data_IF_628812515669
#
_entry.id   IF_628812515669
#
_cell.length_a   1.000
_cell.length_b   1.000
_cell.length_c   1.000
_cell.angle_alpha   90.00
_cell.angle_beta   90.00
_cell.angle_gamma   90.00
#
_symmetry.space_group_name_H-M   'P 1'
#
loop_
_entity.id
_entity.type
_entity.pdbx_description
1 polymer ?
#
# COMPACT_ATOMS: atom_id res chain seq x y z
N UNK A 1 19.10 -91.25 7.59
CA UNK A 1 18.02 -91.74 6.92
C UNK A 1 18.00 -89.75 6.86
N UNK A 2 18.24 -89.25 6.33
CA UNK A 2 18.00 -88.89 4.74
C UNK A 2 16.52 -88.08 5.36
N UNK A 3 15.98 -86.60 5.27
CA UNK A 3 15.91 -85.50 4.30
C UNK A 3 15.91 -84.55 4.38
N UNK A 4 16.62 -83.53 3.18
CA UNK A 4 16.97 -81.82 2.51
C UNK A 4 15.78 -81.48 2.12
N UNK A 5 15.30 -80.64 2.15
CA UNK A 5 14.53 -79.67 1.49
C UNK A 5 14.73 -78.46 1.71
N UNK A 6 15.76 -77.69 0.86
CA UNK A 6 15.85 -76.52 0.55
C UNK A 6 14.65 -75.86 0.21
N UNK A 7 14.02 -74.60 0.94
CA UNK A 7 13.58 -73.87 0.71
C UNK A 7 14.09 -72.40 -0.14
N UNK A 8 13.77 -71.96 -1.17
CA UNK A 8 14.51 -70.83 -1.44
C UNK A 8 13.32 -69.84 -1.44
N UNK A 9 13.75 -69.20 -0.31
CA UNK A 9 12.82 -67.55 -0.48
C UNK A 9 13.25 -66.54 -1.59
N UNK A 10 12.12 -66.67 -2.33
CA UNK A 10 12.18 -65.53 -3.84
C UNK A 10 11.66 -64.34 -2.93
N UNK A 11 12.88 -63.10 -2.98
CA UNK A 11 12.84 -62.01 -2.55
C UNK A 11 11.58 -61.22 -3.71
N UNK A 12 10.69 -61.05 -3.43
CA UNK A 12 9.80 -59.69 -4.45
C UNK A 12 10.27 -58.36 -4.60
N UNK A 13 10.44 -58.09 -5.71
CA UNK A 13 11.33 -56.78 -5.94
C UNK A 13 9.76 -55.73 -5.41
N UNK A 14 10.38 -55.06 -4.33
CA UNK A 14 9.40 -53.75 -3.76
C UNK A 14 9.55 -52.93 -4.90
N UNK A 15 8.39 -52.69 -5.33
CA UNK A 15 7.72 -51.57 -6.41
C UNK A 15 8.08 -50.24 -5.84
N UNK A 16 8.65 -49.62 -5.32
CA UNK A 16 8.90 -47.79 -4.99
C UNK A 16 7.57 -46.99 -5.97
N UNK A 17 6.47 -46.80 -5.38
CA UNK A 17 5.65 -45.63 -6.16
C UNK A 17 6.91 -44.39 -6.40
N UNK A 18 6.34 -43.67 -7.71
CA UNK A 18 7.16 -42.49 -7.96
C UNK A 18 6.06 -41.84 -6.98
N UNK A 19 6.83 -40.41 -6.72
CA UNK A 19 6.91 -39.75 -5.66
C UNK A 19 5.69 -38.77 -6.81
N UNK A 20 4.78 -38.54 -6.21
CA UNK A 20 3.52 -36.99 -7.01
C UNK A 20 4.69 -35.94 -7.30
N UNK A 21 4.64 -35.70 -8.53
CA UNK A 21 5.65 -34.40 -9.08
C UNK A 21 5.28 -33.22 -7.98
N UNK A 22 5.66 -32.92 -7.58
CA UNK A 22 6.07 -31.31 -6.21
C UNK A 22 5.68 -30.20 -7.60
N UNK A 23 4.30 -29.89 -7.55
CA UNK A 23 3.83 -28.55 -8.10
C UNK A 23 4.63 -27.90 -7.36
N UNK A 24 5.59 -27.12 -7.64
CA UNK A 24 6.83 -26.19 -7.50
C UNK A 24 5.36 -24.38 -8.26
N UNK A 25 4.47 -24.44 -7.13
CA UNK A 25 4.01 -23.14 -7.29
C UNK A 25 4.81 -21.97 -7.56
N UNK A 26 4.66 -21.48 -8.07
CA UNK A 26 5.39 -20.52 -8.97
C UNK A 26 4.45 -18.99 -8.32
N UNK A 27 4.68 -18.70 -7.76
CA UNK A 27 4.16 -17.25 -7.05
C UNK A 27 4.02 -15.79 -8.41
N UNK A 28 3.03 -16.24 -9.18
CA UNK A 28 2.85 -15.08 -10.07
C UNK A 28 2.99 -13.42 -9.65
N UNK A 29 4.03 -12.82 -9.88
CA UNK A 29 4.30 -11.46 -8.94
C UNK A 29 4.16 -10.75 -10.25
N UNK A 30 2.42 -9.84 -10.17
CA UNK A 30 2.36 -9.39 -11.31
C UNK A 30 3.09 -7.98 -10.55
N UNK A 31 3.31 -7.28 -11.63
CA UNK A 31 4.30 -5.60 -11.16
C UNK A 31 4.02 -4.67 -12.12
N UNK A 32 3.55 -3.47 -11.76
CA UNK A 32 3.31 -2.49 -12.40
C UNK A 32 4.58 -1.30 -12.35
N UNK A 33 5.18 -0.85 -13.37
CA UNK A 33 6.74 -0.23 -13.09
C UNK A 33 6.55 1.52 -13.36
N UNK A 34 7.61 1.92 -13.01
CA UNK A 34 7.65 3.43 -12.85
C UNK A 34 6.85 4.01 -13.53
N UNK A 35 6.68 3.90 -15.04
CA UNK A 35 5.88 4.48 -16.10
C UNK A 35 4.74 4.81 -15.80
N UNK A 36 4.04 3.82 -15.84
CA UNK A 36 2.68 3.27 -15.58
C UNK A 36 2.39 4.50 -14.01
N UNK A 37 3.49 4.28 -12.94
CA UNK A 37 2.93 5.08 -11.70
C UNK A 37 3.66 6.45 -12.12
N UNK A 38 3.92 7.15 -12.47
CA UNK A 38 4.59 8.33 -13.00
C UNK A 38 3.31 8.86 -13.61
N UNK A 39 2.55 8.12 -14.64
CA UNK A 39 1.27 8.75 -14.92
C UNK A 39 0.37 8.60 -14.15
N UNK A 40 0.08 7.49 -13.34
CA UNK A 40 -0.44 7.90 -12.52
C UNK A 40 -0.32 9.19 -11.47
N UNK A 41 0.32 9.39 -10.92
CA UNK A 41 0.69 10.69 -10.21
C UNK A 41 0.56 11.70 -10.98
N UNK A 42 0.63 12.05 -12.15
CA UNK A 42 0.77 13.37 -13.18
C UNK A 42 -0.66 13.09 -12.92
N UNK A 43 -1.61 11.98 -13.70
CA UNK A 43 -3.12 12.15 -13.26
C UNK A 43 -3.90 12.56 -12.39
N UNK A 44 -2.85 12.17 -10.91
CA UNK A 44 -3.86 12.36 -9.64
C UNK A 44 -3.43 14.39 -9.21
N UNK A 45 -2.15 14.71 -9.59
CA UNK A 45 -2.33 16.41 -9.75
C UNK A 45 -3.17 16.80 -10.77
N UNK A 46 -2.96 16.27 -11.39
CA UNK A 46 -4.12 17.21 -12.89
C UNK A 46 -5.54 17.13 -12.14
N UNK A 47 -6.20 16.08 -11.41
CA UNK A 47 -7.45 15.90 -10.74
C UNK A 47 -7.52 16.77 -9.48
N UNK A 48 -6.41 17.14 -9.01
CA UNK A 48 -6.20 17.92 -8.05
C UNK A 48 -6.34 19.13 -8.24
N UNK A 49 -6.03 19.50 -9.39
CA UNK A 49 -5.38 20.75 -9.85
C UNK A 49 -6.30 21.41 -10.23
N UNK A 50 -7.33 20.72 -10.98
CA UNK A 50 -8.74 20.86 -11.43
C UNK A 50 -10.16 21.80 -10.55
N UNK A 51 -9.49 20.74 -9.16
CA UNK A 51 -10.68 21.23 -8.32
C UNK A 51 -9.99 22.28 -7.26
N UNK A 52 -8.74 22.44 -7.32
CA UNK A 52 -8.18 23.09 -6.36
C UNK A 52 -7.54 24.28 -7.23
N UNK A 53 -7.55 24.41 -8.06
CA UNK A 53 -6.25 25.34 -9.20
C UNK A 53 -6.75 26.82 -8.55
N UNK A 54 -7.75 27.60 -8.72
CA UNK A 54 -8.02 28.55 -8.04
C UNK A 54 -8.27 28.86 -6.03
N UNK A 55 -7.74 27.77 -5.54
CA UNK A 55 -7.21 27.66 -4.00
C UNK A 55 -6.14 28.91 -3.85
N UNK A 56 -5.91 29.64 -2.56
CA UNK A 56 -5.19 30.07 -2.01
C UNK A 56 -4.03 28.97 -1.60
N UNK A 57 -4.47 27.99 -1.09
CA UNK A 57 -3.70 27.67 -0.07
C UNK A 57 -4.33 25.93 -0.07
N UNK A 58 -3.27 25.11 -0.26
CA UNK A 58 -3.57 23.58 -0.09
C UNK A 58 -3.09 22.71 1.19
N UNK A 59 -3.24 22.07 1.59
CA UNK A 59 -2.35 21.35 2.68
C UNK A 59 -2.55 20.00 2.06
N UNK A 60 -1.40 19.14 1.22
CA UNK A 60 -1.19 17.78 1.54
C UNK A 60 -0.72 16.95 2.16
N UNK A 61 -1.13 15.77 3.25
CA UNK A 61 -0.91 15.21 4.82
C UNK A 61 -0.47 13.81 4.03
N UNK A 62 0.69 13.28 4.03
CA UNK A 62 1.22 12.16 3.64
C UNK A 62 0.82 11.13 4.84
N UNK A 63 -0.41 10.23 4.52
CA UNK A 63 -0.04 9.07 5.79
C UNK A 63 1.03 8.56 6.14
N UNK A 64 1.79 8.43 7.45
CA UNK A 64 3.32 7.61 7.20
C UNK A 64 3.27 6.20 7.09
N UNK A 65 3.83 5.53 6.42
CA UNK A 65 4.93 5.73 5.82
C UNK A 65 4.77 6.14 4.28
N UNK A 66 4.03 5.26 3.45
CA UNK A 66 3.42 5.16 2.55
C UNK A 66 3.31 6.26 1.80
N UNK A 67 2.38 7.23 2.25
CA UNK A 67 1.71 8.63 2.03
C UNK A 67 2.76 9.78 1.58
N UNK A 68 3.81 9.91 2.55
CA UNK A 68 4.73 10.87 2.86
C UNK A 68 5.55 10.74 1.01
N UNK A 69 6.30 10.30 0.34
CA UNK A 69 6.68 10.56 -0.88
C UNK A 69 6.09 11.07 -1.84
N UNK A 70 4.18 10.28 -2.04
CA UNK A 70 3.64 10.40 -3.09
C UNK A 70 3.03 12.02 -2.81
N UNK A 71 3.12 12.29 -1.63
CA UNK A 71 2.67 13.69 -1.21
C UNK A 71 3.59 15.37 -1.70
N UNK A 72 4.90 14.71 -1.44
CA UNK A 72 5.92 15.51 -1.89
C UNK A 72 5.68 15.77 -3.68
N UNK A 73 5.57 14.44 -4.14
CA UNK A 73 5.46 14.41 -5.89
C UNK A 73 4.10 15.07 -6.32
N UNK A 74 3.41 14.82 -5.38
CA UNK A 74 1.95 15.61 -5.82
C UNK A 74 1.88 17.11 -5.78
N UNK A 75 2.55 17.66 -4.48
CA UNK A 75 3.05 18.71 -4.66
C UNK A 75 3.90 19.54 -5.27
N UNK A 76 5.10 18.73 -5.82
CA UNK A 76 6.03 19.24 -6.76
C UNK A 76 4.99 19.54 -8.40
N UNK A 77 4.33 18.46 -8.67
CA UNK A 77 3.55 18.77 -10.06
C UNK A 77 2.68 20.06 -10.11
N UNK A 78 2.19 20.11 -8.74
CA UNK A 78 0.64 21.10 -8.72
C UNK A 78 1.76 22.36 -8.95
N UNK A 79 2.57 22.12 -8.12
CA UNK A 79 3.22 23.80 -8.08
C UNK A 79 4.32 23.88 -9.65
N UNK A 80 3.95 23.17 -10.73
CA UNK A 80 4.49 23.26 -11.68
C UNK A 80 3.13 23.34 -12.51
N UNK A 81 2.14 23.19 -12.09
CA UNK A 81 0.79 22.98 -13.02
C UNK A 81 0.50 24.55 -12.43
N UNK A 82 -0.01 24.66 -10.94
CA UNK A 82 -0.33 25.80 -10.87
C UNK A 82 0.67 27.15 -10.05
N UNK A 83 1.85 27.41 -10.35
CA UNK A 83 2.50 28.38 -9.37
C UNK A 83 1.88 29.44 -8.71
N UNK A 84 0.53 29.47 -8.71
CA UNK A 84 0.24 30.68 -7.60
C UNK A 84 -0.54 29.75 -6.40
N UNK A 85 -1.28 28.55 -6.55
CA UNK A 85 -1.40 27.65 -5.49
C UNK A 85 0.07 27.33 -4.52
N UNK A 86 -0.09 28.03 -3.13
CA UNK A 86 0.92 28.00 -2.20
C UNK A 86 0.02 26.58 -1.78
N UNK A 87 0.91 25.56 -2.03
CA UNK A 87 0.71 23.68 -1.68
C UNK A 87 1.80 23.60 -0.25
N UNK A 88 1.49 23.10 0.65
CA UNK A 88 2.15 22.43 2.14
C UNK A 88 2.17 21.48 1.87
N UNK A 89 3.54 20.73 2.33
CA UNK A 89 3.41 19.41 2.36
C UNK A 89 3.69 19.00 4.34
N UNK A 90 3.01 18.12 4.51
CA UNK A 90 2.89 17.76 6.03
C UNK A 90 2.89 15.93 6.31
N UNK A 91 2.95 14.75 7.02
CA UNK A 91 3.02 14.14 8.19
C UNK A 91 2.09 14.08 8.75
N UNK A 92 0.74 12.91 8.34
CA UNK A 92 0.03 12.53 9.68
C UNK A 92 0.79 11.07 10.17
N UNK A 93 1.53 10.98 11.53
CA UNK A 93 1.66 9.38 12.03
C UNK A 93 0.14 8.66 12.58
N UNK A 94 -0.54 7.45 11.87
CA UNK A 94 -1.20 6.65 12.47
C UNK A 94 -0.62 5.95 13.48
N UNK A 95 0.21 5.79 14.45
CA UNK A 95 0.80 4.65 14.74
C UNK A 95 0.12 4.69 16.17
N UNK A 96 -0.45 5.28 17.16
CA UNK A 96 -1.38 5.86 17.96
C UNK A 96 -2.97 5.45 18.07
N UNK A 97 -2.98 5.60 16.74
CA UNK A 97 -4.59 5.25 16.43
C UNK A 97 -5.05 4.36 15.79
N UNK A 98 -3.90 3.02 15.43
CA UNK A 98 -4.52 1.86 14.67
C UNK A 98 -5.13 0.95 15.75
N UNK A 99 -5.78 0.59 15.22
CA UNK A 99 -6.80 -0.49 15.83
C UNK A 99 -5.67 -2.22 16.71
N UNK A 100 -4.81 -2.07 15.52
CA UNK A 100 -4.22 -3.32 15.34
C UNK A 100 -2.77 -3.32 15.96
N UNK A 101 -2.79 -2.32 17.38
CA UNK A 101 -1.49 -1.87 17.90
C UNK A 101 -0.89 -2.93 19.03
N UNK A 102 -2.10 -3.99 19.40
CA UNK A 102 -1.95 -5.11 19.95
C UNK A 102 -1.15 -6.54 19.35
N UNK A 103 -1.42 -6.32 18.28
CA UNK A 103 -0.78 -7.66 16.84
C UNK A 103 0.30 -7.46 16.57
N UNK A 104 0.76 -6.23 16.26
CA UNK A 104 1.56 -6.11 15.44
C UNK A 104 2.78 -5.01 16.15
N UNK A 105 3.92 -5.21 16.10
CA UNK A 105 5.13 -4.13 16.83
C UNK A 105 5.46 -2.64 16.38
N UNK A 106 5.31 -1.66 17.17
CA UNK A 106 5.52 -0.64 16.61
C UNK A 106 6.54 -0.58 15.93
N UNK A 107 6.53 0.34 14.60
CA UNK A 107 7.27 0.12 13.56
C UNK A 107 8.42 1.29 14.15
N UNK A 108 9.73 0.24 14.27
CA UNK A 108 10.75 1.02 14.81
C UNK A 108 11.22 2.60 14.33
N UNK A 109 11.06 3.33 13.06
CA UNK A 109 10.86 4.44 12.52
C UNK A 109 9.42 5.35 12.30
N UNK A 110 9.71 5.97 13.60
CA UNK A 110 8.85 6.80 13.95
C UNK A 110 8.49 8.20 13.19
N UNK A 111 7.73 8.38 12.36
CA UNK A 111 7.86 9.86 11.32
C UNK A 111 6.66 10.65 11.99
N UNK A 112 6.88 11.18 13.45
CA UNK A 112 6.11 12.55 14.22
C UNK A 112 5.16 13.29 13.07
N UNK A 113 3.45 13.22 13.74
CA UNK A 113 2.97 14.18 13.02
C UNK A 113 3.70 15.47 13.02
N UNK A 114 3.64 15.99 11.75
CA UNK A 114 4.10 17.13 11.57
C UNK A 114 3.14 18.17 10.22
N UNK A 115 2.52 18.74 10.53
CA UNK A 115 1.21 19.77 10.00
C UNK A 115 2.44 21.18 9.91
N UNK A 116 2.59 21.57 8.56
CA UNK A 116 3.24 22.87 8.36
C UNK A 116 2.20 24.29 8.61
N UNK A 117 1.03 23.68 8.92
CA UNK A 117 0.12 25.27 9.08
C UNK A 117 -0.99 24.96 10.09
N UNK A 118 -1.76 25.75 10.57
CA UNK A 118 -3.11 25.22 11.02
C UNK A 118 -4.07 24.58 10.17
N UNK A 119 -4.68 23.90 10.75
CA UNK A 119 -5.81 22.95 10.82
C UNK A 119 -6.76 23.13 10.52
N UNK A 120 -7.10 24.78 11.35
CA UNK A 120 -8.64 25.22 11.38
C UNK A 120 -8.87 25.72 10.22
N UNK A 121 -9.97 25.79 9.70
CA UNK A 121 -10.90 26.22 8.30
C UNK A 121 -9.84 25.95 7.21
N UNK A 122 -8.76 25.06 7.38
CA UNK A 122 -7.49 24.56 6.25
C UNK A 122 -8.68 23.76 5.28
N UNK A 123 -8.12 23.55 3.82
CA UNK A 123 -9.08 22.55 2.74
C UNK A 123 -7.56 21.73 3.18
N UNK A 124 -8.12 20.08 3.42
CA UNK A 124 -6.71 19.72 3.67
C UNK A 124 -6.97 17.94 2.30
N UNK A 125 -5.55 17.47 1.98
CA UNK A 125 -5.72 16.05 1.15
C UNK A 125 -5.59 15.08 2.30
N UNK A 126 -5.52 13.84 2.41
CA UNK A 126 -5.15 13.24 3.15
C UNK A 126 -4.57 12.05 1.70
N UNK A 127 -3.11 12.01 1.84
CA UNK A 127 -2.31 11.44 0.94
C UNK A 127 -2.59 9.71 1.21
N UNK A 128 -2.18 8.73 0.56
CA UNK A 128 -2.06 7.31 0.94
C UNK A 128 -1.56 6.62 -0.18
N UNK A 129 -0.43 5.86 0.00
CA UNK A 129 -0.12 4.62 -1.24
C UNK A 129 -1.21 3.94 -1.54
N UNK A 130 -1.95 3.10 -0.49
CA UNK A 130 -2.95 1.92 -0.80
C UNK A 130 -4.10 1.98 -0.25
N UNK A 131 -5.41 2.52 -0.58
CA UNK A 131 -6.44 1.83 -0.01
C UNK A 131 -7.00 0.73 0.07
N UNK A 132 -6.89 0.37 1.13
CA UNK A 132 -7.61 -1.23 1.27
C UNK A 132 -8.86 -1.01 2.51
N UNK A 133 -8.69 -1.69 3.36
CA UNK A 133 -9.81 -1.58 4.40
C UNK A 133 -10.60 0.02 4.90
N UNK A 134 -9.53 0.62 4.38
CA UNK A 134 -10.34 2.22 5.34
C UNK A 134 -10.19 2.59 6.48
N UNK A 135 -9.16 1.70 7.35
CA UNK A 135 -8.23 1.80 8.60
C UNK A 135 -7.43 2.56 9.09
N UNK A 136 -6.46 2.68 7.83
CA UNK A 136 -5.55 3.31 7.93
C UNK A 136 -5.66 5.12 7.60
N UNK A 137 -7.06 4.94 6.74
CA UNK A 137 -7.30 7.12 6.89
C UNK A 137 -8.63 6.82 7.87
N UNK A 138 -9.35 6.29 8.48
CA UNK A 138 -9.73 6.76 9.62
C UNK A 138 -8.67 6.97 10.74
N UNK A 139 -7.64 6.10 11.27
CA UNK A 139 -6.93 6.85 11.89
C UNK A 139 -6.08 7.98 12.01
N UNK A 140 -5.99 8.40 10.36
CA UNK A 140 -5.14 9.57 10.08
C UNK A 140 -6.66 10.28 10.44
N UNK A 141 -7.52 10.41 9.84
CA UNK A 141 -8.80 11.60 10.63
C UNK A 141 -8.66 11.66 12.23
N UNK A 142 -9.07 10.70 12.61
CA UNK A 142 -8.75 10.77 14.40
C UNK A 142 -7.61 11.99 14.50
N UNK A 143 -6.39 11.61 14.55
CA UNK A 143 -5.15 11.99 14.54
C UNK A 143 -5.33 13.65 14.12
N UNK A 144 -6.08 13.62 12.68
CA UNK A 144 -6.10 15.44 11.94
C UNK A 144 -6.79 16.02 12.89
N UNK A 145 -7.90 15.09 13.38
CA UNK A 145 -9.11 16.24 14.23
C UNK A 145 -8.55 16.55 15.79
N UNK A 146 -7.26 15.79 16.07
CA UNK A 146 -6.74 16.09 17.21
C UNK A 146 -6.08 17.59 16.83
N UNK A 147 -5.90 17.62 16.15
CA UNK A 147 -4.93 18.95 15.47
C UNK A 147 -6.07 20.35 15.46
N UNK A 148 -7.34 20.14 14.93
CA UNK A 148 -8.01 21.11 14.67
C UNK A 148 -9.50 20.44 14.14
N UNK A 149 -10.17 21.58 13.17
CA UNK A 149 -10.93 21.62 12.60
C UNK A 149 -10.80 22.08 11.08
N UNK A 150 -10.70 21.20 10.04
CA UNK A 150 -10.26 21.33 8.95
C UNK A 150 -11.83 21.62 7.98
N UNK A 151 -11.37 22.72 7.58
CA UNK A 151 -13.25 22.88 6.49
C UNK A 151 -13.44 21.80 5.79
N UNK A 152 -12.16 21.09 5.07
CA UNK A 152 -12.75 20.43 3.88
C UNK A 152 -11.40 18.96 4.13
N UNK A 153 -11.34 17.80 3.91
CA UNK A 153 -11.10 16.95 3.86
C UNK A 153 -11.24 15.75 3.11
N UNK A 154 -10.10 15.65 1.79
CA UNK A 154 -10.21 15.24 0.81
C UNK A 154 -9.62 13.58 0.61
N UNK A 155 -9.53 12.61 0.28
CA UNK A 155 -8.74 12.06 0.15
C UNK A 155 -8.19 11.46 -1.88
N UNK A 156 -6.58 11.66 -1.36
CA UNK A 156 -5.99 11.31 -2.62
C UNK A 156 -5.17 9.44 -2.21
N UNK A 157 -5.64 8.63 -3.28
CA UNK A 157 -4.50 7.69 -3.12
C UNK A 157 -4.05 6.92 -4.36
N UNK A 158 -2.78 6.64 -4.65
CA UNK A 158 -2.22 6.10 -6.29
C UNK A 158 -2.58 4.33 -6.42
N UNK A 159 -3.21 3.54 -5.34
CA UNK A 159 -3.89 2.72 -5.60
C UNK A 159 -4.60 2.47 -4.95
N UNK A 160 -6.43 2.27 -5.47
CA UNK A 160 -7.31 1.64 -4.84
C UNK A 160 -7.19 0.03 -5.15
N UNK A 161 -7.54 -0.72 -4.11
CA UNK A 161 -7.38 -2.19 -4.34
C UNK A 161 -8.56 -2.50 -3.75
N UNK A 162 -10.15 -2.39 -3.79
CA UNK A 162 -11.22 -2.64 -2.99
C UNK A 162 -11.02 -3.13 -1.89
N UNK A 163 -12.08 -4.10 -1.30
CA UNK A 163 -11.97 -4.83 -0.26
C UNK A 163 -12.29 -3.51 0.70
N UNK A 164 -13.33 -2.84 0.67
CA UNK A 164 -13.75 -1.87 1.65
C UNK A 164 -14.10 -2.83 2.94
N UNK A 165 -13.80 -2.36 4.37
CA UNK A 165 -14.34 -2.11 5.64
C UNK A 165 -15.08 -1.07 6.11
N UNK A 166 -14.54 -0.32 5.95
CA UNK A 166 -15.31 1.20 6.54
C UNK A 166 -15.48 1.71 5.09
N UNK A 167 -16.89 3.19 5.38
CA UNK A 167 -17.67 3.59 4.65
C UNK A 167 -16.46 4.58 4.20
N UNK A 168 -15.44 4.38 3.43
CA UNK A 168 -14.34 5.20 2.93
C UNK A 168 -14.12 5.24 1.55
N UNK A 169 -13.64 6.57 0.86
CA UNK A 169 -13.72 6.08 -0.65
C UNK A 169 -12.95 7.67 -0.85
N UNK A 170 -11.97 7.39 -1.92
CA UNK A 170 -10.80 8.23 -2.63
C UNK A 170 -11.69 9.13 -3.12
N UNK A 171 -11.38 10.35 -3.04
CA UNK A 171 -11.63 11.61 -4.14
C UNK A 171 -10.96 11.84 -5.05
N UNK A 172 -9.62 10.88 -4.81
CA UNK A 172 -8.80 10.66 -6.46
C UNK A 172 -8.12 9.40 -6.13
N UNK A 173 -7.63 8.68 -7.04
CA UNK A 173 -7.39 7.67 -7.48
C UNK A 173 -6.56 7.24 -8.59
N UNK A 174 -5.21 6.72 -8.51
CA UNK A 174 -4.22 6.99 -9.73
C UNK A 174 -4.81 5.66 -10.75
N UNK A 175 -4.91 4.62 -9.64
CA UNK A 175 -4.88 3.30 -10.42
C UNK A 175 -5.73 2.06 -9.40
N UNK A 176 -6.65 1.44 -10.04
CA UNK A 176 -7.58 0.83 -9.30
C UNK A 176 -7.28 -0.55 -9.82
N UNK A 177 -6.69 -1.50 -8.91
CA UNK A 177 -6.62 -2.94 -8.65
C UNK A 177 -7.60 -3.67 -8.19
N UNK A 178 -7.75 -4.98 -8.69
CA UNK A 178 -8.56 -6.14 -8.04
C UNK A 178 -7.91 -7.34 -8.01
N UNK A 179 -6.75 -7.37 -6.88
CA UNK A 179 -5.97 -8.61 -6.47
C UNK A 179 -7.11 -9.53 -5.77
N UNK A 180 -6.54 -10.57 -5.50
CA UNK A 180 -7.62 -11.92 -4.78
C UNK A 180 -7.54 -11.21 -3.43
N UNK A 181 -8.59 -11.84 -2.74
CA UNK A 181 -8.69 -11.57 -1.13
C UNK A 181 -7.42 -11.55 -0.28
N UNK A 182 -6.38 -12.60 -0.71
CA UNK A 182 -5.46 -13.31 0.07
C UNK A 182 -3.97 -12.56 -0.27
N UNK A 183 -4.00 -11.58 -1.21
CA UNK A 183 -3.24 -10.71 -1.96
C UNK A 183 -2.75 -9.78 -1.21
N UNK A 184 -1.81 -9.11 -1.25
CA UNK A 184 -1.13 -8.09 -0.79
C UNK A 184 -0.21 -7.04 -2.14
N UNK A 185 -1.13 -6.02 -2.49
CA UNK A 185 -0.58 -4.79 -3.13
C UNK A 185 0.45 -3.89 -2.08
N UNK A 186 1.80 -3.78 -2.89
CA UNK A 186 3.32 -3.57 -1.96
C UNK A 186 3.22 -2.28 -3.13
N UNK A 187 3.59 -0.94 -2.59
CA UNK A 187 3.82 0.14 -3.13
C UNK A 187 5.31 0.38 -2.67
N UNK A 188 5.96 0.83 -3.69
CA UNK A 188 7.12 1.44 -3.04
C UNK A 188 7.41 2.30 -4.20
N UNK A 189 7.62 3.73 -3.44
CA UNK A 189 8.42 5.34 -4.12
C UNK A 189 9.47 5.46 -3.63
N UNK A 190 10.61 5.62 -4.64
CA UNK A 190 11.73 5.99 -3.96
C UNK A 190 12.02 7.11 -4.22
N UNK A 191 12.25 8.27 -2.80
CA UNK A 191 12.70 9.37 -2.84
C UNK A 191 13.68 9.93 -3.89
N UNK A 192 14.52 9.59 -4.08
CA UNK A 192 15.81 9.81 -4.97
C UNK A 192 15.76 9.32 -6.13
N UNK A 193 15.42 8.24 -6.36
CA UNK A 193 15.23 7.40 -8.03
C UNK A 193 13.68 7.04 -8.04
N UNK A 194 13.17 7.94 -8.78
CA UNK A 194 11.32 7.45 -9.48
C UNK A 194 11.65 6.35 -10.11
N UNK A 195 12.76 5.77 -11.26
CA UNK A 195 12.83 4.71 -11.88
C UNK A 195 12.94 3.27 -11.07
N UNK A 196 12.86 3.67 -9.48
CA UNK A 196 12.78 2.49 -9.08
C UNK A 196 11.78 2.30 -8.68
N UNK A 197 10.17 3.10 -8.40
CA UNK A 197 9.26 2.67 -8.82
C UNK A 197 8.61 1.63 -8.66
N UNK A 198 7.92 0.74 -7.91
CA UNK A 198 7.21 -0.43 -8.12
C UNK A 198 5.76 -0.37 -7.46
N UNK A 199 4.97 -0.84 -8.35
CA UNK A 199 4.11 -2.23 -7.35
C UNK A 199 3.81 -2.93 -7.31
N UNK A 200 3.78 -4.44 -6.97
CA UNK A 200 3.51 -5.41 -6.97
C UNK A 200 2.47 -6.01 -5.98
N UNK A 201 1.96 -6.61 -6.43
CA UNK A 201 0.85 -7.80 -6.21
C UNK A 201 1.70 -9.11 -6.21
N UNK A 202 1.47 -9.21 -4.60
CA UNK A 202 2.01 -10.49 -4.01
C UNK A 202 1.05 -11.94 -3.19
N UNK A 203 0.89 -12.59 -3.51
CA UNK A 203 0.60 -14.26 -3.23
C UNK A 203 1.04 -14.29 -1.56
N UNK A 204 0.17 -14.79 -0.80
CA UNK A 204 0.61 -14.93 0.13
C UNK A 204 1.85 -16.19 -0.19
N UNK A 205 2.67 -16.73 0.92
CA UNK A 205 3.78 -17.49 0.95
C UNK A 205 3.44 -18.61 1.77
N UNK A 206 2.81 -19.46 1.23
CA UNK A 206 2.36 -20.77 1.97
C UNK A 206 3.92 -21.74 2.61
N UNK A 207 3.80 -20.89 3.73
CA UNK A 207 5.03 -21.60 4.71
C UNK A 207 4.25 -23.19 4.92
N UNK A 208 4.90 -23.78 4.53
CA UNK A 208 4.33 -25.49 4.79
C UNK A 208 4.86 -25.74 6.00
N UNK A 209 4.53 -25.82 7.30
CA UNK A 209 5.22 -26.31 8.93
C UNK A 209 5.39 -27.86 8.19
N UNK A 210 7.11 -28.37 7.93
CA UNK A 210 7.21 -29.61 8.31
C UNK A 210 7.02 -29.79 9.76
#
# INVERSE_FOLDING_TARGET
MADFRGGICAEKPSLSSPDPPQLCLVATIQTIGSQEIHAAIAQLATAISARHGTAKKLLLLGIANGGVTLAQRLASRLATLHPQLATATGTVDISFHRDDIGRHPIPKEFAPTHIPADVHGATIILVDDVLFSGRTVKAALDELFDHGRPAKVELAVLVDRGGRLMPVAADYTGLTLTPAADEKVVVTLDAHSPNRDSIRIQSPTTVSKS
#
